data_IF_637554370569
#
_entry.id   IF_637554370569
#
_cell.length_a   1.000
_cell.length_b   1.000
_cell.length_c   1.000
_cell.angle_alpha   90.00
_cell.angle_beta   90.00
_cell.angle_gamma   90.00
#
_symmetry.space_group_name_H-M   'P 1'
#
loop_
_entity.id
_entity.type
_entity.pdbx_description
1 polymer ?
#
# COMPACT_ATOMS: atom_id res chain seq x y z
N UNK A 1 14.16 3.36 -19.10
CA UNK A 1 12.97 3.86 -18.59
C UNK A 1 12.03 4.32 -18.41
N UNK A 2 11.15 5.66 -19.98
CA UNK A 2 10.35 6.39 -18.98
C UNK A 2 9.49 6.25 -18.18
N UNK A 3 9.21 5.98 -17.39
CA UNK A 3 8.12 6.22 -16.05
C UNK A 3 7.21 6.73 -16.40
N UNK A 4 6.22 7.24 -16.70
CA UNK A 4 5.24 8.14 -17.22
C UNK A 4 4.20 8.22 -16.12
N UNK A 5 4.72 9.04 -14.75
CA UNK A 5 4.07 9.33 -13.48
C UNK A 5 3.36 10.42 -13.26
N UNK A 6 3.20 11.12 -14.77
CA UNK A 6 2.37 12.28 -14.84
C UNK A 6 2.57 12.13 -16.26
N UNK A 7 1.25 12.41 -16.98
CA UNK A 7 0.92 12.96 -18.73
C UNK A 7 0.35 14.11 -18.76
N UNK A 8 0.68 15.07 -19.95
CA UNK A 8 0.38 16.09 -20.92
C UNK A 8 -0.97 15.47 -21.55
N UNK A 9 -1.85 16.14 -20.89
CA UNK A 9 -3.26 16.37 -21.57
C UNK A 9 -3.75 17.59 -21.28
N UNK A 10 -4.41 17.56 -22.93
CA UNK A 10 -5.60 18.84 -23.01
C UNK A 10 -7.08 19.00 -22.68
N UNK A 11 -6.85 19.75 -21.39
CA UNK A 11 -7.86 19.72 -20.24
C UNK A 11 -9.24 21.31 -20.77
N UNK A 12 -10.20 21.08 -20.41
CA UNK A 12 -11.21 22.44 -20.62
C UNK A 12 -11.48 22.73 -19.24
N UNK A 13 -11.53 23.51 -18.28
CA UNK A 13 -11.68 24.30 -17.07
C UNK A 13 -12.33 25.28 -16.70
N UNK A 14 -13.50 25.04 -16.26
CA UNK A 14 -14.69 25.70 -16.18
C UNK A 14 -14.46 26.41 -14.70
N UNK A 15 -14.90 27.44 -14.80
CA UNK A 15 -14.75 28.27 -13.22
C UNK A 15 -16.39 28.34 -13.27
N UNK A 16 -16.54 29.27 -11.98
CA UNK A 16 -17.67 29.40 -11.20
C UNK A 16 -19.06 30.38 -11.88
N UNK A 17 -18.47 31.03 -12.88
CA UNK A 17 -19.23 31.79 -13.92
C UNK A 17 -19.73 31.20 -15.39
N UNK A 18 -19.03 29.84 -15.59
CA UNK A 18 -19.07 29.22 -16.53
C UNK A 18 -17.96 29.08 -17.70
N UNK A 19 -17.08 30.29 -17.32
CA UNK A 19 -15.94 30.41 -18.47
C UNK A 19 -15.22 29.42 -18.67
N UNK A 20 -14.98 29.15 -20.13
CA UNK A 20 -14.31 28.15 -20.51
C UNK A 20 -12.78 28.45 -20.77
N UNK A 21 -12.05 27.89 -20.36
CA UNK A 21 -10.71 28.02 -20.95
C UNK A 21 -10.10 26.44 -20.84
N UNK A 22 -9.27 26.63 -22.16
CA UNK A 22 -8.84 25.46 -22.84
C UNK A 22 -7.14 25.10 -22.71
N UNK A 23 -6.92 24.24 -22.25
CA UNK A 23 -5.07 24.69 -22.08
C UNK A 23 -4.35 23.58 -21.82
N UNK A 24 -3.10 22.78 -21.29
CA UNK A 24 -2.64 21.44 -21.06
C UNK A 24 -2.56 21.54 -19.78
N UNK A 25 -2.78 20.17 -18.98
CA UNK A 25 -2.41 19.94 -17.70
C UNK A 25 -1.71 18.86 -17.64
N UNK A 26 -1.36 18.11 -16.31
CA UNK A 26 -0.69 16.95 -15.88
C UNK A 26 -1.62 15.97 -15.49
N UNK A 27 -1.95 15.06 -15.59
CA UNK A 27 -2.66 13.92 -15.13
C UNK A 27 -1.85 13.02 -14.70
N UNK A 28 -2.03 12.00 -13.68
CA UNK A 28 -1.75 11.27 -13.18
C UNK A 28 -1.56 10.04 -14.20
N UNK A 29 -0.34 8.86 -14.36
CA UNK A 29 -0.02 8.30 -14.88
C UNK A 29 -1.04 6.86 -14.53
N UNK A 30 -1.69 6.37 -15.34
CA UNK A 30 -2.18 5.09 -14.58
C UNK A 30 -1.95 4.08 -15.70
N UNK A 31 -1.17 2.70 -15.63
CA UNK A 31 -1.45 1.80 -16.51
C UNK A 31 -1.94 0.26 -15.30
N UNK A 32 -2.03 -0.65 -16.46
CA UNK A 32 -1.83 -2.21 -16.01
C UNK A 32 -0.51 -2.53 -15.33
N UNK A 33 -0.40 -3.68 -14.49
CA UNK A 33 0.31 -4.36 -14.18
C UNK A 33 0.12 -5.54 -14.00
N UNK A 34 0.16 -6.58 -14.70
CA UNK A 34 0.28 -8.41 -14.75
C UNK A 34 1.13 -8.81 -13.98
N UNK A 35 0.84 -9.48 -13.17
CA UNK A 35 1.38 -10.20 -12.02
C UNK A 35 1.78 -11.19 -12.59
N UNK A 36 3.45 -12.57 -12.81
CA UNK A 36 2.64 -13.50 -13.09
C UNK A 36 3.70 -14.04 -11.99
N UNK A 37 3.11 -15.24 -11.40
CA UNK A 37 4.53 -16.25 -10.49
C UNK A 37 4.33 -17.39 -10.66
N UNK A 38 5.99 -17.93 -10.80
CA UNK A 38 6.77 -19.11 -11.70
C UNK A 38 6.19 -19.51 -13.26
N UNK A 39 5.67 -18.51 -13.95
CA UNK A 39 5.05 -18.34 -15.24
C UNK A 39 3.38 -18.29 -15.29
N UNK A 40 2.60 -18.62 -13.98
CA UNK A 40 1.32 -18.57 -14.03
C UNK A 40 0.49 -17.25 -13.40
N UNK A 41 -0.48 -16.74 -14.04
CA UNK A 41 -1.29 -15.53 -14.22
C UNK A 41 -1.91 -15.17 -12.83
N UNK A 42 -0.65 -14.36 -12.04
CA UNK A 42 -1.61 -14.39 -10.33
C UNK A 42 -2.66 -12.96 -9.99
N UNK A 43 -1.96 -11.65 -10.87
CA UNK A 43 -3.22 -10.72 -10.56
C UNK A 43 -2.72 -9.99 -11.81
N UNK A 44 -4.00 -8.87 -11.98
CA UNK A 44 -3.51 -7.49 -12.61
C UNK A 44 -4.00 -6.07 -11.89
N UNK A 45 -3.51 -5.40 -11.85
CA UNK A 45 -3.52 -4.04 -11.40
C UNK A 45 -3.17 -2.74 -11.63
N UNK A 46 -4.24 -1.70 -11.52
CA UNK A 46 -3.81 -0.43 -12.08
C UNK A 46 -2.77 -0.13 -11.41
N UNK A 47 -1.74 1.04 -12.04
CA UNK A 47 -0.66 1.25 -10.71
C UNK A 47 -0.37 2.71 -11.63
N UNK A 48 0.23 3.75 -11.14
CA UNK A 48 1.01 4.67 -11.34
C UNK A 48 2.43 3.96 -11.83
N UNK A 49 3.03 4.20 -12.47
CA UNK A 49 4.39 3.26 -12.77
C UNK A 49 5.53 3.54 -12.54
N UNK A 50 6.34 2.79 -12.08
CA UNK A 50 7.09 3.47 -10.70
C UNK A 50 7.21 2.64 -9.46
N UNK A 51 8.39 2.81 -9.32
CA UNK A 51 8.34 1.72 -7.89
C UNK A 51 8.10 0.10 -8.14
N UNK A 52 7.67 -0.47 -9.25
CA UNK A 52 7.08 -1.64 -9.73
C UNK A 52 7.11 -2.99 -8.74
N UNK A 53 8.99 -3.03 -8.48
CA UNK A 53 9.27 -4.13 -7.73
C UNK A 53 9.05 -3.81 -6.06
N UNK A 54 8.81 -3.08 -5.67
CA UNK A 54 8.33 -2.75 -4.45
C UNK A 54 7.03 -2.56 -4.39
N UNK A 55 6.18 -2.27 -5.30
CA UNK A 55 4.83 -2.61 -5.26
C UNK A 55 4.39 -3.94 -5.44
N UNK A 56 5.30 -4.89 -6.28
CA UNK A 56 4.98 -6.41 -6.30
C UNK A 56 5.68 -7.41 -4.56
N UNK A 57 6.60 -6.44 -4.87
CA UNK A 57 7.23 -7.08 -3.32
C UNK A 57 5.85 -7.28 -2.09
N UNK A 58 5.46 -5.72 -1.75
CA UNK A 58 4.55 -5.31 -0.80
C UNK A 58 3.31 -6.13 -0.90
N UNK A 59 2.82 -6.28 -2.05
CA UNK A 59 1.53 -6.64 -2.48
C UNK A 59 1.62 -8.27 -2.75
N UNK A 60 2.68 -8.88 -2.69
CA UNK A 60 3.12 -10.38 -2.39
C UNK A 60 2.99 -10.87 -1.32
N UNK A 61 3.44 -9.89 0.14
CA UNK A 61 3.69 -9.94 1.47
C UNK A 61 2.27 -9.79 1.96
N UNK A 62 1.64 -8.66 1.51
CA UNK A 62 -0.03 -8.19 1.56
C UNK A 62 -1.14 -9.81 1.41
N UNK A 63 -0.35 -10.52 0.18
CA UNK A 63 -1.62 -11.64 -0.14
C UNK A 63 -1.20 -12.95 0.73
N UNK A 64 -0.19 -12.44 1.50
CA UNK A 64 0.27 -14.09 2.14
C UNK A 64 0.96 -15.02 1.23
N UNK A 65 1.58 -14.84 0.24
CA UNK A 65 2.69 -14.90 -0.54
C UNK A 65 4.01 -15.72 -0.44
N UNK A 66 4.09 -14.75 0.38
CA UNK A 66 5.76 -14.57 0.59
C UNK A 66 5.40 -13.70 2.25
N UNK A 67 6.87 -14.10 2.68
CA UNK A 67 6.97 -13.67 3.93
C UNK A 67 8.05 -13.16 4.34
N UNK A 68 9.17 -13.26 3.17
CA UNK A 68 10.10 -12.01 3.47
C UNK A 68 11.00 -11.40 1.88
N UNK A 69 11.50 -10.91 2.03
CA UNK A 69 12.49 -10.76 0.62
C UNK A 69 13.07 -11.66 -0.25
N UNK A 70 13.66 -12.18 0.60
CA UNK A 70 14.54 -13.61 0.18
C UNK A 70 13.76 -14.65 -0.31
N UNK A 71 12.57 -14.36 -0.14
CA UNK A 71 11.40 -15.83 -1.27
C UNK A 71 11.74 -15.36 -2.78
N UNK A 72 11.46 -14.52 -2.88
CA UNK A 72 11.69 -13.61 -4.13
C UNK A 72 13.61 -14.36 -4.57
N UNK A 73 12.92 -14.84 -6.02
CA UNK A 73 14.67 -15.11 -6.59
C UNK A 73 14.37 -13.66 -7.53
N UNK A 74 13.66 -13.79 -8.43
CA UNK A 74 14.38 -12.64 -9.44
C UNK A 74 12.45 -11.90 -9.83
N UNK A 75 12.43 -10.40 -9.91
CA UNK A 75 11.49 -9.78 -10.54
C UNK A 75 12.29 -9.16 -12.18
N UNK A 76 11.46 -10.59 -13.71
CA UNK A 76 11.78 -9.57 -14.49
C UNK A 76 10.62 -8.93 -15.26
N UNK A 77 10.59 -7.39 -15.86
CA UNK A 77 9.75 -7.10 -16.82
C UNK A 77 9.93 -7.22 -18.47
N UNK A 78 9.01 -8.01 -18.72
CA UNK A 78 8.67 -8.48 -19.95
C UNK A 78 8.12 -7.09 -20.67
N UNK A 79 9.10 -6.52 -21.85
CA UNK A 79 8.47 -5.39 -22.96
C UNK A 79 7.40 -5.67 -23.38
N UNK A 80 5.98 -5.21 -23.56
CA UNK A 80 5.19 -5.15 -24.32
C UNK A 80 5.13 -3.94 -25.32
N UNK A 81 4.36 -3.96 -26.03
CA UNK A 81 4.29 -2.34 -27.12
C UNK A 81 2.91 -1.96 -26.83
N UNK A 82 3.17 -0.76 -26.35
CA UNK A 82 1.77 0.11 -26.97
C UNK A 82 1.33 0.48 -28.02
N UNK A 83 -0.07 0.91 -27.75
CA UNK A 83 -0.47 1.34 -29.70
C UNK A 83 0.11 1.92 -30.61
N UNK A 84 1.28 2.88 -29.68
CA UNK A 84 2.05 4.15 -30.17
C UNK A 84 3.46 3.47 -30.37
N UNK A 85 3.53 1.99 -30.77
CA UNK A 85 5.22 1.29 -30.87
C UNK A 85 6.04 1.37 -29.50
N UNK A 86 5.69 2.30 -29.10
CA UNK A 86 6.34 2.24 -27.23
C UNK A 86 6.46 1.34 -27.06
N UNK A 87 7.85 0.34 -25.69
CA UNK A 87 8.05 -0.48 -25.15
C UNK A 87 7.20 0.26 -23.63
N UNK A 88 6.49 -0.47 -23.31
CA UNK A 88 5.84 -1.14 -21.88
C UNK A 88 6.17 -1.56 -21.32
N UNK A 89 6.11 -1.83 -19.77
CA UNK A 89 6.97 -3.15 -18.98
C UNK A 89 5.69 -3.39 -17.84
N UNK A 90 4.67 -3.68 -18.50
CA UNK A 90 3.48 -3.91 -18.11
C UNK A 90 3.19 -5.35 -17.45
N UNK A 91 3.87 -6.09 -17.61
CA UNK A 91 4.29 -7.58 -16.98
C UNK A 91 5.67 -7.82 -16.33
N UNK A 92 5.04 -8.46 -15.41
CA UNK A 92 6.08 -8.46 -14.15
C UNK A 92 6.07 -10.27 -14.06
N UNK A 93 7.02 -11.10 -14.36
CA UNK A 93 7.25 -12.61 -14.30
C UNK A 93 8.11 -12.67 -13.33
N UNK A 94 7.60 -13.02 -11.95
CA UNK A 94 8.20 -13.20 -10.60
C UNK A 94 8.49 -14.22 -10.58
N UNK A 95 9.88 -14.90 -10.09
CA UNK A 95 10.51 -16.57 -9.91
C UNK A 95 10.32 -16.02 -8.25
N UNK A 96 9.59 -17.23 -7.81
CA UNK A 96 9.70 -17.34 -6.03
C UNK A 96 10.59 -18.85 -5.96
N UNK A 97 11.21 -18.73 -4.53
CA UNK A 97 12.18 -19.75 -4.11
C UNK A 97 11.13 -21.32 -4.20
N UNK A 98 11.37 -22.06 -4.54
CA UNK A 98 10.47 -23.96 -4.50
C UNK A 98 10.03 -23.85 -3.03
N UNK A 99 8.46 -23.62 -3.42
CA UNK A 99 7.74 -24.61 -2.08
C UNK A 99 7.30 -23.51 -1.80
N UNK A 100 7.61 -21.82 -1.73
CA UNK A 100 7.23 -20.76 -1.63
C UNK A 100 5.48 -20.31 -2.12
N UNK A 101 5.22 -21.22 -3.35
CA UNK A 101 4.14 -20.94 -3.75
C UNK A 101 4.00 -21.85 -5.19
N UNK A 102 2.41 -22.59 -4.89
CA UNK A 102 1.87 -23.01 -6.48
C UNK A 102 0.65 -22.78 -6.79
N UNK A 103 0.39 -23.16 -8.09
CA UNK A 103 -0.67 -22.27 -8.42
C UNK A 103 -2.11 -23.70 -7.91
N UNK A 104 -1.36 -24.66 -7.90
CA UNK A 104 -2.48 -25.94 -7.62
C UNK A 104 -3.02 -25.25 -5.93
N UNK A 105 -2.01 -25.00 -5.36
CA UNK A 105 -2.47 -24.37 -3.78
C UNK A 105 -3.12 -23.67 -3.63
N UNK A 106 -3.46 -22.50 -4.46
CA UNK A 106 -3.69 -21.00 -4.54
C UNK A 106 -5.49 -21.40 -4.62
N UNK A 107 -5.97 -20.52 -3.42
CA UNK A 107 -7.24 -20.23 -4.15
C UNK A 107 -8.06 -20.07 -5.42
N UNK A 108 -9.02 -20.36 -5.69
CA UNK A 108 -9.36 -19.87 -7.29
C UNK A 108 -9.91 -18.21 -6.89
N UNK A 109 -8.98 -17.65 -7.77
CA UNK A 109 -9.33 -16.49 -7.58
C UNK A 109 -9.80 -16.01 -9.02
N UNK A 110 -10.81 -15.06 -9.03
CA UNK A 110 -10.90 -13.96 -10.48
C UNK A 110 -9.75 -13.52 -10.54
N UNK A 111 -9.07 -13.65 -11.99
CA UNK A 111 -8.50 -12.91 -12.87
C UNK A 111 -8.57 -11.39 -12.93
N UNK A 112 -9.15 -10.92 -12.43
CA UNK A 112 -9.61 -9.64 -12.34
C UNK A 112 -9.50 -8.97 -11.51
N UNK A 113 -8.44 -8.37 -10.61
CA UNK A 113 -8.42 -7.01 -9.22
C UNK A 113 -8.39 -6.44 -9.85
N UNK A 114 -9.81 -6.13 -10.99
CA UNK A 114 -10.31 -3.84 -11.38
C UNK A 114 -10.70 -3.70 -10.18
N UNK A 115 -9.72 -2.88 -9.42
CA UNK A 115 -10.57 -1.55 -8.75
C UNK A 115 -9.64 -1.47 -7.34
N UNK A 116 -9.44 -0.22 -6.68
CA UNK A 116 -9.34 -0.05 -5.87
C UNK A 116 -9.61 -0.47 -4.68
N UNK A 117 -10.22 -1.44 -4.52
CA UNK A 117 -10.67 -2.54 -3.21
C UNK A 117 -10.04 -3.24 -2.72
N UNK A 118 -8.94 -3.58 -3.07
CA UNK A 118 -7.93 -5.16 -3.11
C UNK A 118 -8.77 -6.21 -2.99
N UNK A 119 -10.37 -6.15 -2.20
CA UNK A 119 -10.86 -7.47 -2.09
C UNK A 119 -11.40 -8.05 -3.70
N UNK A 120 -11.89 -7.23 -4.42
CA UNK A 120 -12.35 -7.99 -5.96
C UNK A 120 -11.52 -9.08 -6.42
N UNK A 121 -12.09 -10.37 -6.16
CA UNK A 121 -11.38 -11.29 -6.79
C UNK A 121 -11.37 -12.26 -5.78
N UNK A 122 -11.75 -12.02 -4.49
CA UNK A 122 -11.63 -13.52 -3.20
C UNK A 122 -12.72 -14.34 -3.59
N UNK A 123 -13.00 -15.40 -3.82
CA UNK A 123 -14.01 -16.13 -3.93
C UNK A 123 -14.75 -16.97 -2.62
N UNK A 124 -14.30 -16.79 -1.60
CA UNK A 124 -15.01 -16.67 -0.27
C UNK A 124 -14.75 -15.49 0.84
N UNK A 125 -15.40 -15.42 1.68
CA UNK A 125 -15.41 -14.32 2.63
C UNK A 125 -14.05 -14.54 3.81
N UNK A 126 -13.72 -15.83 4.12
CA UNK A 126 -12.79 -16.46 4.85
C UNK A 126 -11.33 -16.31 4.38
N UNK A 127 -11.76 -15.94 3.10
CA UNK A 127 -10.14 -15.85 2.06
C UNK A 127 -9.63 -14.03 2.80
N UNK A 128 -10.49 -13.57 2.98
CA UNK A 128 -10.05 -12.30 3.19
C UNK A 128 -9.49 -11.62 4.01
N UNK A 129 -9.40 -12.52 5.06
CA UNK A 129 -8.56 -12.12 6.37
C UNK A 129 -7.49 -13.00 6.55
N UNK A 130 -6.14 -12.75 6.19
CA UNK A 130 -4.97 -13.01 5.86
C UNK A 130 -4.43 -12.92 7.78
N UNK A 131 -3.11 -14.22 7.64
CA UNK A 131 -2.89 -14.12 9.01
C UNK A 131 -1.39 -14.04 8.81
N UNK A 132 -1.08 -12.81 9.76
CA UNK A 132 0.20 -12.48 9.52
C UNK A 132 1.44 -13.16 10.41
N UNK A 133 2.58 -13.49 9.23
CA UNK A 133 3.29 -14.02 10.08
C UNK A 133 4.39 -12.82 10.79
N UNK A 134 3.79 -11.81 11.22
CA UNK A 134 4.54 -11.10 12.17
C UNK A 134 3.56 -10.57 13.21
N UNK A 135 2.93 -11.65 13.58
CA UNK A 135 1.75 -10.93 14.94
C UNK A 135 2.33 -10.25 15.98
N UNK A 136 0.82 -9.20 16.06
CA UNK A 136 1.99 -7.88 16.87
C UNK A 136 0.89 -8.24 18.67
N UNK A 137 -0.52 -8.87 18.44
CA UNK A 137 -0.73 -9.61 19.45
C UNK A 137 0.17 -10.82 20.11
N UNK A 138 0.58 -11.44 21.05
CA UNK A 138 0.46 -13.08 21.33
C UNK A 138 -0.83 -13.80 21.34
N UNK A 139 -0.28 -15.02 20.71
CA UNK A 139 -1.56 -15.85 20.32
C UNK A 139 -2.65 -16.50 21.77
N UNK A 140 -1.55 -15.93 22.61
CA UNK A 140 -2.16 -16.81 23.92
C UNK A 140 -3.24 -14.99 24.86
N UNK A 141 -3.02 -13.96 24.07
CA UNK A 141 -3.53 -12.64 24.67
C UNK A 141 -5.25 -12.69 24.39
N UNK A 142 -6.28 -12.92 25.31
CA UNK A 142 -7.23 -12.01 24.88
C UNK A 142 -7.74 -11.06 25.03
N UNK A 143 -8.34 -10.32 24.03
CA UNK A 143 -8.92 -8.90 24.23
C UNK A 143 -10.00 -9.15 24.69
N UNK A 144 -9.67 -8.69 26.08
CA UNK A 144 -11.18 -8.34 27.33
C UNK A 144 -11.79 -7.26 26.33
N UNK A 145 -12.92 -7.14 26.05
CA UNK A 145 -14.17 -6.15 25.53
C UNK A 145 -14.44 -4.84 26.66
N UNK A 146 -13.77 -5.45 27.54
CA UNK A 146 -14.03 -4.29 28.81
C UNK A 146 -12.47 -3.67 29.24
N UNK A 147 -11.70 -4.00 28.69
CA UNK A 147 -9.99 -3.73 28.94
C UNK A 147 -10.10 -2.11 28.06
N UNK A 148 -9.52 -1.35 29.49
CA UNK A 148 -9.17 0.01 28.35
C UNK A 148 -7.83 -0.23 27.79
N UNK A 149 -8.05 0.05 26.34
CA UNK A 149 -7.08 -0.29 25.96
C UNK A 149 -6.20 1.09 26.10
N UNK A 150 -4.76 0.89 26.74
CA UNK A 150 -3.80 1.12 26.82
C UNK A 150 -3.01 1.59 25.72
N UNK A 151 -3.40 2.58 25.06
CA UNK A 151 -2.17 2.61 23.63
C UNK A 151 -0.88 2.74 24.54
N UNK A 152 0.23 1.53 23.85
CA UNK A 152 1.51 2.13 24.21
C UNK A 152 1.98 3.86 23.68
N UNK A 153 2.34 3.93 24.29
CA UNK A 153 2.77 5.74 24.49
C UNK A 153 3.65 5.30 23.01
N UNK A 154 3.75 4.33 21.93
CA UNK A 154 4.48 4.82 20.51
C UNK A 154 4.74 5.67 20.03
N UNK A 155 4.18 6.47 19.89
CA UNK A 155 4.38 8.15 19.37
C UNK A 155 2.76 9.15 20.23
N UNK A 156 3.76 10.44 20.81
CA UNK A 156 2.84 11.60 21.06
C UNK A 156 2.13 11.73 20.17
N UNK A 157 0.24 12.20 20.84
CA UNK A 157 -0.27 12.94 19.93
C UNK A 157 0.27 14.14 19.06
N UNK A 158 1.02 15.11 19.79
CA UNK A 158 1.41 15.98 19.11
C UNK A 158 2.29 15.84 17.50
N UNK A 159 3.35 14.62 17.95
CA UNK A 159 3.85 14.21 16.63
C UNK A 159 2.84 13.34 15.45
N UNK A 160 2.49 12.50 15.91
CA UNK A 160 0.92 12.07 15.57
C UNK A 160 0.35 13.18 14.46
N UNK A 161 -0.14 13.79 15.08
CA UNK A 161 -0.28 15.53 14.35
C UNK A 161 0.36 15.76 13.72
N UNK A 162 1.52 15.70 13.52
CA UNK A 162 2.58 16.39 12.18
C UNK A 162 3.06 15.50 11.08
N UNK A 163 2.23 14.21 11.38
CA UNK A 163 2.36 13.00 10.40
C UNK A 163 2.13 13.34 8.86
N UNK A 164 1.15 13.81 8.55
CA UNK A 164 -0.13 14.20 7.39
C UNK A 164 0.75 15.44 6.81
N UNK A 165 1.52 16.37 7.19
CA UNK A 165 2.22 17.80 6.53
C UNK A 165 3.52 16.77 6.23
N UNK A 166 4.12 16.14 6.90
CA UNK A 166 5.14 15.48 6.27
C UNK A 166 4.85 14.45 5.21
N UNK A 167 3.94 13.67 5.66
CA UNK A 167 3.34 12.65 4.31
C UNK A 167 3.50 13.87 2.87
N UNK A 168 2.35 15.18 3.24
CA UNK A 168 2.36 16.01 2.18
C UNK A 168 3.31 16.62 1.60
N UNK A 169 4.69 16.73 2.16
CA UNK A 169 5.93 17.13 1.61
C UNK A 169 6.51 15.89 0.62
N UNK A 170 6.17 14.63 0.82
CA UNK A 170 6.36 13.88 -0.33
C UNK A 170 6.01 13.81 -1.43
N UNK A 171 4.83 14.39 -1.70
CA UNK A 171 3.92 13.98 -3.07
C UNK A 171 3.85 15.05 -4.01
N UNK A 172 5.25 14.76 -4.48
CA UNK A 172 5.54 15.09 -6.01
C UNK A 172 4.84 15.45 -7.34
N UNK A 173 4.28 13.84 -7.41
CA UNK A 173 2.94 13.69 -8.36
C UNK A 173 1.84 14.29 -7.91
N UNK A 174 1.38 14.14 -6.51
CA UNK A 174 0.16 14.85 -6.49
C UNK A 174 0.17 16.25 -6.65
N UNK A 175 1.46 17.23 -6.40
CA UNK A 175 1.64 18.81 -6.47
C UNK A 175 1.19 18.78 -8.21
N UNK A 176 1.35 17.97 -8.70
CA UNK A 176 1.35 18.12 -10.61
C UNK A 176 0.80 18.20 -10.79
N UNK A 177 -0.43 17.25 -10.60
CA UNK A 177 -1.47 16.08 -10.90
C UNK A 177 -3.05 16.02 -10.38
N UNK A 178 -3.21 16.10 -8.96
CA UNK A 178 -3.96 15.86 -8.25
C UNK A 178 -4.52 14.75 -7.56
N UNK A 179 -4.22 13.64 -8.69
CA UNK A 179 -4.89 12.54 -9.08
C UNK A 179 -3.99 11.00 -8.58
N UNK A 180 -3.33 11.19 -7.44
CA UNK A 180 -2.71 10.00 -7.15
C UNK A 180 -3.11 10.22 -5.40
N UNK A 181 -3.05 9.08 -5.04
CA UNK A 181 -2.76 8.65 -3.32
C UNK A 181 -1.42 8.23 -2.79
N UNK A 182 -1.20 8.81 -1.36
CA UNK A 182 0.34 8.64 -0.66
C UNK A 182 0.08 8.00 0.35
N UNK A 183 0.89 7.12 0.82
CA UNK A 183 1.82 6.84 1.84
C UNK A 183 3.21 6.73 2.23
N UNK A 184 3.33 6.95 3.61
CA UNK A 184 4.92 6.61 3.85
C UNK A 184 4.78 6.04 5.51
N UNK A 185 6.46 5.88 5.48
CA UNK A 185 6.52 4.99 6.90
C UNK A 185 7.29 5.80 7.45
N UNK A 186 7.28 6.02 8.75
CA UNK A 186 8.02 6.54 10.11
C UNK A 186 8.68 5.98 10.81
N UNK A 187 10.03 5.52 11.11
CA UNK A 187 10.67 4.97 12.48
C UNK A 187 9.97 6.05 13.46
N UNK A 188 9.91 5.45 14.99
CA UNK A 188 9.66 5.58 16.30
C UNK A 188 10.75 5.55 17.05
N UNK A 189 11.01 6.30 17.95
CA UNK A 189 12.39 6.47 18.79
C UNK A 189 11.85 5.47 20.07
N UNK A 190 12.80 5.28 21.18
CA UNK A 190 12.25 4.95 22.52
C UNK A 190 11.40 5.82 23.75
N UNK A 191 11.78 7.40 23.00
CA UNK A 191 10.98 8.65 23.29
C UNK A 191 9.88 8.98 22.70
N UNK A 192 8.64 8.62 22.92
CA UNK A 192 7.49 9.28 22.02
C UNK A 192 7.75 10.61 21.81
N UNK A 193 7.96 11.07 22.35
CA UNK A 193 7.69 12.79 22.11
C UNK A 193 9.09 13.35 20.72
N UNK A 194 10.01 12.30 20.85
CA UNK A 194 10.89 12.39 19.71
C UNK A 194 10.17 12.99 18.43
N UNK A 195 10.57 13.17 17.73
CA UNK A 195 10.11 13.40 16.03
C UNK A 195 10.60 11.69 15.69
N UNK A 196 9.81 11.95 14.79
CA UNK A 196 9.34 10.43 13.93
C UNK A 196 10.79 10.58 12.89
N UNK A 197 10.92 10.01 12.13
CA UNK A 197 12.09 9.43 11.04
C UNK A 197 11.36 8.89 10.15
N UNK A 198 11.26 10.28 9.31
CA UNK A 198 10.79 9.96 7.44
C UNK A 198 11.78 8.70 6.79
N UNK A 199 11.50 7.45 6.73
CA UNK A 199 11.82 6.34 6.02
C UNK A 199 11.64 6.59 4.70
N UNK A 200 10.54 6.36 3.82
CA UNK A 200 9.97 6.07 2.56
C UNK A 200 8.65 7.11 2.42
N UNK A 201 8.35 7.56 1.30
CA UNK A 201 6.89 7.98 0.76
C UNK A 201 6.74 7.20 -0.43
N UNK A 202 5.86 7.31 -1.08
CA UNK A 202 5.51 6.29 -2.21
C UNK A 202 4.29 7.17 -2.34
N UNK A 203 3.78 7.50 -3.79
CA UNK A 203 2.61 8.13 -4.01
C UNK A 203 2.22 6.68 -5.08
N UNK A 204 0.92 6.57 -5.55
CA UNK A 204 0.07 5.55 -6.67
C UNK A 204 -1.22 6.12 -6.98
N UNK A 205 -2.08 6.06 -7.90
CA UNK A 205 -3.29 6.10 -8.28
C UNK A 205 -4.62 5.28 -7.14
N UNK A 206 -3.57 4.03 -7.05
CA UNK A 206 -4.39 3.35 -5.83
C UNK A 206 -3.98 3.44 -4.20
N UNK A 207 -4.54 3.60 -3.45
CA UNK A 207 -4.23 3.89 -2.21
C UNK A 207 -3.27 2.35 -1.27
N UNK A 208 -4.18 1.46 -1.82
CA UNK A 208 -3.46 -0.12 -1.68
C UNK A 208 -2.10 0.02 -2.53
N UNK A 209 -1.86 0.18 -3.43
CA UNK A 209 -0.42 0.46 -4.03
C UNK A 209 0.71 1.20 -3.67
N UNK A 210 -0.18 2.71 -2.89
CA UNK A 210 1.11 3.29 -1.95
C UNK A 210 1.65 2.11 -0.63
N UNK A 211 0.64 1.92 -0.81
CA UNK A 211 1.00 0.74 0.74
C UNK A 211 2.21 -0.11 0.39
N UNK A 212 1.48 -0.89 -0.48
CA UNK A 212 2.20 -1.82 -1.14
C UNK A 212 3.60 -1.41 -1.33
N UNK A 213 4.27 -0.44 -1.92
CA UNK A 213 5.01 0.23 -2.55
C UNK A 213 6.10 0.46 -1.14
N UNK A 214 5.62 1.27 -0.30
CA UNK A 214 6.31 1.34 0.95
C UNK A 214 6.45 0.31 1.63
N UNK A 215 5.18 -1.01 1.68
CA UNK A 215 5.93 -2.07 2.80
C UNK A 215 7.19 -2.90 1.80
N UNK A 216 7.17 -2.89 0.67
CA UNK A 216 8.01 -3.67 -0.17
C UNK A 216 9.27 -2.50 -0.44
N UNK A 217 9.47 -1.44 -0.12
CA UNK A 217 10.55 -0.83 0.34
C UNK A 217 11.16 -1.42 1.30
N UNK A 218 10.40 -0.95 2.36
CA UNK A 218 10.84 -1.75 3.91
C UNK A 218 11.10 -3.07 3.69
N UNK A 219 10.38 -3.66 3.15
CA UNK A 219 11.71 -5.51 3.17
C UNK A 219 12.45 -5.79 2.81
N UNK A 220 13.02 -4.45 1.94
CA UNK A 220 14.47 -4.57 1.07
C UNK A 220 15.28 -3.79 1.71
N UNK A 221 14.74 -3.27 2.84
CA UNK A 221 15.86 -1.81 3.39
C UNK A 221 16.16 -1.79 4.94
N UNK A 222 14.92 -2.21 5.36
CA UNK A 222 14.62 -2.53 6.63
C UNK A 222 14.78 -3.57 7.32
N UNK A 223 14.29 -4.77 6.53
CA UNK A 223 13.44 -6.04 6.80
C UNK A 223 12.52 -6.13 7.89
N UNK A 224 12.00 -7.29 8.30
CA UNK A 224 10.54 -7.22 8.83
C UNK A 224 10.77 -8.73 10.09
N UNK A 225 9.79 -8.17 11.08
CA UNK A 225 8.71 -6.52 11.19
C UNK A 225 8.46 -5.82 11.43
N UNK A 226 7.92 -4.48 11.15
CA UNK A 226 8.35 -2.93 11.38
C UNK A 226 7.85 -2.76 12.30
N UNK A 227 7.97 -3.28 13.71
CA UNK A 227 7.53 -2.94 15.03
C UNK A 227 7.90 -1.34 15.21
N UNK A 228 9.09 -0.94 14.95
CA UNK A 228 9.20 0.19 15.63
C UNK A 228 8.67 1.34 14.60
N UNK A 229 7.51 1.58 13.83
CA UNK A 229 6.98 2.14 12.68
C UNK A 229 5.90 2.31 12.82
N UNK A 230 5.36 3.73 12.17
CA UNK A 230 4.01 4.43 12.32
C UNK A 230 3.72 4.39 10.26
N UNK A 231 2.84 3.99 10.26
CA UNK A 231 2.61 4.40 8.78
C UNK A 231 1.43 5.58 8.86
N UNK A 232 1.37 6.21 7.79
CA UNK A 232 0.86 7.36 7.73
C UNK A 232 0.33 6.94 6.17
N UNK A 233 -0.98 7.62 6.00
CA UNK A 233 -1.41 7.26 4.51
C UNK A 233 -2.73 8.90 4.26
N UNK A 234 -2.69 9.10 3.46
CA UNK A 234 -3.22 10.33 2.71
C UNK A 234 -4.84 10.18 2.66
N UNK A 235 -5.32 8.62 2.32
CA UNK A 235 -7.10 8.12 2.36
C UNK A 235 -7.51 7.79 3.46
N UNK A 236 -8.37 7.44 3.71
CA UNK A 236 -9.60 6.75 4.65
C UNK A 236 -8.72 5.59 5.22
N UNK A 237 -9.00 4.87 6.43
CA UNK A 237 -8.52 3.38 7.17
C UNK A 237 -9.59 2.62 6.77
N UNK A 238 -8.78 1.68 5.77
CA UNK A 238 -10.17 0.71 5.24
C UNK A 238 -9.00 -0.78 5.93
N UNK A 239 -10.18 -1.82 6.01
CA UNK A 239 -9.82 -3.13 6.30
C UNK A 239 -8.42 -3.00 6.02
N UNK A 240 -8.36 -3.18 4.43
CA UNK A 240 -7.39 -3.98 3.90
C UNK A 240 -6.14 -3.20 3.66
N UNK A 241 -5.99 -1.98 4.48
CA UNK A 241 -5.07 -1.00 4.68
C UNK A 241 -4.37 -1.35 6.27
N UNK A 242 -5.41 -1.47 7.01
CA UNK A 242 -5.15 -2.24 8.45
C UNK A 242 -4.23 -3.51 8.14
N UNK A 243 -5.28 -4.46 7.28
CA UNK A 243 -4.70 -5.93 7.26
C UNK A 243 -3.44 -5.70 6.62
N UNK A 244 -2.85 -5.11 5.36
CA UNK A 244 -1.01 -4.74 4.97
C UNK A 244 -0.41 -4.04 6.08
N UNK A 245 -0.86 -3.57 6.99
CA UNK A 245 -0.40 -2.99 8.27
C UNK A 245 0.17 -4.08 9.08
N UNK A 246 -0.87 -4.88 9.78
CA UNK A 246 -0.72 -6.30 10.25
C UNK A 246 0.37 -7.28 10.00
N UNK A 247 0.17 -7.48 8.51
CA UNK A 247 1.27 -8.36 7.79
C UNK A 247 2.62 -7.75 7.67
N UNK A 248 2.53 -6.64 7.88
CA UNK A 248 4.04 -6.04 7.55
C UNK A 248 4.56 -5.90 8.98
N UNK A 249 3.88 -6.11 10.17
CA UNK A 249 4.18 -6.01 11.64
C UNK A 249 4.52 -4.63 12.32
N UNK A 250 3.59 -3.60 11.41
CA UNK A 250 3.24 -2.44 11.94
C UNK A 250 2.03 -2.25 12.59
N UNK A 251 2.57 -1.53 13.72
CA UNK A 251 1.78 -1.87 15.54
C UNK A 251 0.63 -0.18 14.98
N UNK A 252 0.96 0.62 13.92
CA UNK A 252 0.14 1.80 13.99
C UNK A 252 0.11 2.34 12.74
N UNK A 253 -0.78 2.80 12.35
CA UNK A 253 -1.37 3.50 11.16
C UNK A 253 -2.74 4.51 11.29
N UNK A 254 -1.92 5.89 10.86
CA UNK A 254 -2.54 6.75 10.78
C UNK A 254 -2.82 7.36 9.48
N UNK A 255 -4.30 7.83 8.91
CA UNK A 255 -4.92 8.16 8.22
C UNK A 255 -5.53 9.44 8.12
N UNK A 256 -5.29 10.52 7.27
CA UNK A 256 -5.92 11.89 7.26
C UNK A 256 -7.63 11.31 7.32
N UNK A 257 -8.40 10.48 6.62
CA UNK A 257 -9.46 10.45 6.83
C UNK A 257 -10.36 9.33 7.85
N UNK A 258 -11.36 9.74 7.35
CA UNK A 258 -12.44 8.45 8.53
C UNK A 258 -11.68 6.81 8.17
N UNK A 259 -12.16 6.11 9.65
CA UNK A 259 -11.73 4.84 9.49
C UNK A 259 -13.01 3.94 9.07
N UNK A 260 -12.93 2.98 8.56
CA UNK A 260 -14.43 2.34 8.19
C UNK A 260 -14.32 1.30 9.67
N UNK A 261 -16.07 0.72 10.16
CA UNK A 261 -16.15 0.11 11.02
C UNK A 261 -15.00 -1.65 10.97
N UNK A 262 -15.16 -2.31 9.99
CA UNK A 262 -14.44 -2.78 9.83
C UNK A 262 -13.21 -3.18 10.05
N UNK A 263 -12.13 -1.56 9.98
CA UNK A 263 -10.81 -1.36 9.90
C UNK A 263 -10.51 -1.48 11.37
N UNK A 264 -11.67 -0.87 12.23
CA UNK A 264 -11.32 -0.89 13.88
C UNK A 264 -11.39 -2.06 14.18
N UNK A 265 -12.55 -2.53 14.06
CA UNK A 265 -12.67 -3.89 14.57
C UNK A 265 -11.71 -4.92 14.15
N UNK A 266 -11.01 -4.82 12.97
CA UNK A 266 -9.65 -5.51 12.39
C UNK A 266 -8.20 -5.32 13.19
N UNK A 267 -8.15 -4.10 13.61
CA UNK A 267 -7.11 -3.60 14.21
C UNK A 267 -7.58 -3.95 15.44
N UNK A 268 -8.17 -3.65 16.29
CA UNK A 268 -8.26 -4.22 17.50
C UNK A 268 -7.79 -6.07 17.62
N UNK A 269 -8.36 -6.98 16.40
CA UNK A 269 -7.87 -7.87 16.44
C UNK A 269 -6.82 -8.60 16.25
N UNK A 270 -6.00 -7.93 15.33
CA UNK A 270 -4.71 -7.99 15.20
C UNK A 270 -3.85 -7.26 15.69
N UNK A 271 -3.86 -5.94 16.79
CA UNK A 271 -2.90 -5.01 17.32
C UNK A 271 -2.51 -4.06 16.74
N UNK A 272 -3.04 -3.54 16.07
CA UNK A 272 -2.55 -2.34 14.94
C UNK A 272 -3.78 -1.34 15.78
N UNK A 273 -2.98 0.03 16.00
CA UNK A 273 -3.28 1.23 16.71
C UNK A 273 -4.13 1.90 15.26
N UNK A 274 -5.54 2.39 15.25
CA UNK A 274 -6.14 3.02 13.91
C UNK A 274 -6.30 4.11 14.55
N UNK A 275 -5.87 5.36 13.86
CA UNK A 275 -5.79 7.02 14.02
C UNK A 275 -6.44 7.46 12.89
N UNK A 276 -7.61 7.76 12.67
CA UNK A 276 -8.71 8.25 11.99
C UNK A 276 -8.45 10.04 12.06
N UNK A 277 -8.97 10.74 10.89
CA UNK A 277 -9.11 12.12 11.04
C UNK A 277 -7.90 13.38 11.15
N UNK A 278 -6.99 12.39 11.48
CA UNK A 278 -5.49 13.48 11.45
C UNK A 278 -4.92 13.77 10.00
N UNK A 279 -5.51 15.29 10.26
CA UNK A 279 -5.07 16.35 9.24
C UNK A 279 -5.01 17.61 10.09
#
# INVERSE_FOLDING_TARGET
MRQRRAVRARVHRFDATGEISVGPDSVAGEEPLEIRLNGDQFSVTMRTPGNDVELIAGYLLSEAVITTMGDIEEIDFSSGLDPDGSRNYNVARVRLRPGIWSAEAAPARSVYTSSSCGICGTAAIDAVTKTSPYPLIPASFHVDEEAEFQFPELLSAARIGELPDRLRSQQQVFDKTGGVHAAALFAIGEDPRAEPELLIGREDVGRHNAVDKVIGWAMANQGLPLRKTVLQVSARASFELVQKSAMAGIPMMSAVSAPSALAVDHGKSVGVSVIGFNR
#
